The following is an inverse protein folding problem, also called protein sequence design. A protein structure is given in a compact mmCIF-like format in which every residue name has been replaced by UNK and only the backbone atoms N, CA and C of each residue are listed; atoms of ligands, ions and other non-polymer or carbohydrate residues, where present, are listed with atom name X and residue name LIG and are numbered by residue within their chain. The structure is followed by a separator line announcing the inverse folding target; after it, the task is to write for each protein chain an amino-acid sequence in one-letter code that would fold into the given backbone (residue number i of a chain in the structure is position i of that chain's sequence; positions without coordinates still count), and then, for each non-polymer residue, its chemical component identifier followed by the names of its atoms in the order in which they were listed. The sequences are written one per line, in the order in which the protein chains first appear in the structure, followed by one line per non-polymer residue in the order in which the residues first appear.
data_IF_466422865658
#
_entry.id   IF_466422865658
#
_cell.length_a   1.000
_cell.length_b   1.000
_cell.length_c   1.000
_cell.angle_alpha   90.00
_cell.angle_beta   90.00
_cell.angle_gamma   90.00
#
_symmetry.space_group_name_H-M   'P 1'
#
loop_
_entity.id
_entity.type
_entity.pdbx_description
1 polymer ?
#
# COMPACT_ATOMS: atom_id res chain seq x y z
N UNK A 1 6.76 9.87 29.22
CA UNK A 1 6.16 8.09 29.12
C UNK A 1 4.99 8.43 28.11
N UNK A 2 5.53 7.63 26.81
CA UNK A 2 4.51 7.97 25.67
C UNK A 2 3.36 7.00 25.44
N UNK A 3 2.41 6.86 25.83
CA UNK A 3 1.28 5.77 25.73
C UNK A 3 1.21 5.40 24.63
N UNK A 4 1.97 4.36 24.56
CA UNK A 4 1.27 2.94 23.62
C UNK A 4 0.24 2.83 23.04
N UNK A 5 -0.28 2.98 22.05
CA UNK A 5 -2.08 2.73 22.34
C UNK A 5 -2.37 0.90 21.06
N UNK A 6 -2.19 0.72 21.59
CA UNK A 6 -3.12 -1.16 20.45
C UNK A 6 -3.61 -0.11 19.74
N UNK A 7 -4.02 -0.97 18.65
CA UNK A 7 -4.73 -0.87 17.20
C UNK A 7 -6.33 -0.72 17.42
N UNK A 8 -6.95 -1.60 18.80
CA UNK A 8 -8.30 -1.41 19.14
C UNK A 8 -8.19 0.13 19.57
N UNK A 9 -7.52 -0.11 20.63
CA UNK A 9 -7.58 1.70 21.61
C UNK A 9 -7.61 2.74 20.47
N UNK A 10 -6.98 2.91 19.48
CA UNK A 10 -6.70 3.95 18.17
C UNK A 10 -7.90 3.94 17.90
N UNK A 11 -8.64 3.05 17.76
CA UNK A 11 -9.59 3.16 16.83
C UNK A 11 -11.66 3.38 17.68
N UNK A 12 -11.58 2.76 19.08
CA UNK A 12 -12.12 3.59 20.19
C UNK A 12 -12.13 4.89 19.87
N UNK A 13 -10.64 5.66 20.63
CA UNK A 13 -9.90 6.80 20.69
C UNK A 13 -10.33 7.80 19.48
N UNK A 14 -10.56 7.40 17.80
CA UNK A 14 -10.92 8.07 16.91
C UNK A 14 -12.09 8.19 17.14
N UNK A 15 -13.00 7.19 17.56
CA UNK A 15 -14.49 6.94 17.37
C UNK A 15 -15.40 7.85 18.03
N UNK A 16 -14.43 8.23 19.61
CA UNK A 16 -15.22 9.29 20.30
C UNK A 16 -14.50 10.84 20.33
N UNK A 17 -13.55 11.07 19.32
CA UNK A 17 -13.19 12.63 19.11
C UNK A 17 -14.15 12.95 18.53
N UNK A 18 -15.13 12.38 17.63
CA UNK A 18 -16.05 13.77 17.30
C UNK A 18 -17.36 13.88 17.99
N UNK A 19 -17.25 13.12 19.19
CA UNK A 19 -18.27 12.99 20.31
C UNK A 19 -18.27 12.26 21.56
N UNK A 20 -18.87 12.29 22.38
CA UNK A 20 -19.19 10.97 23.33
C UNK A 20 -20.55 10.03 22.61
N UNK A 21 -20.03 8.94 23.16
CA UNK A 21 -21.19 7.92 22.57
C UNK A 21 -21.69 7.06 23.36
N UNK A 22 -23.20 6.62 23.15
CA UNK A 22 -23.45 5.85 24.18
C UNK A 22 -23.35 4.23 23.79
N UNK A 23 -23.10 3.70 25.18
CA UNK A 23 -22.76 2.30 24.92
C UNK A 23 -24.23 1.58 25.56
N UNK A 24 -24.33 0.37 24.48
CA UNK A 24 -25.33 -0.35 24.72
C UNK A 24 -24.65 -1.68 24.68
N UNK A 25 -25.66 -2.92 24.99
CA UNK A 25 -25.37 -4.27 25.17
C UNK A 25 -25.29 -4.93 23.39
N UNK A 26 -24.37 -5.47 23.23
CA UNK A 26 -23.93 -6.77 22.15
C UNK A 26 -25.08 -7.97 21.88
N UNK A 27 -25.47 -8.94 21.11
CA UNK A 27 -25.46 -9.77 21.48
C UNK A 27 -24.44 -10.87 22.04
N UNK A 28 -23.23 -10.52 21.69
CA UNK A 28 -21.79 -11.52 22.11
C UNK A 28 -21.95 -10.42 23.80
N UNK A 29 -21.46 -11.52 24.58
CA UNK A 29 -21.36 -10.97 26.09
C UNK A 29 -19.97 -10.29 26.19
N UNK A 30 -19.37 -10.73 25.21
CA UNK A 30 -17.75 -10.17 25.43
C UNK A 30 -17.92 -8.79 24.84
N UNK A 31 -18.43 -8.26 24.05
CA UNK A 31 -18.96 -6.80 23.65
C UNK A 31 -19.70 -6.23 24.18
N UNK A 32 -19.49 -4.79 23.46
CA UNK A 32 -20.54 -4.08 23.39
C UNK A 32 -21.11 -3.06 22.30
N UNK A 33 -21.68 -2.18 21.77
CA UNK A 33 -21.63 -1.63 20.94
C UNK A 33 -21.51 0.18 21.30
N UNK A 34 -20.83 0.55 20.86
CA UNK A 34 -20.46 2.32 20.97
C UNK A 34 -21.17 2.79 20.01
N UNK A 35 -22.19 3.40 20.33
CA UNK A 35 -23.22 4.33 19.39
C UNK A 35 -23.10 5.66 19.20
N UNK A 36 -22.85 6.11 18.08
CA UNK A 36 -22.45 7.75 17.90
C UNK A 36 -23.22 8.43 16.82
N UNK A 37 -22.75 9.82 16.41
CA UNK A 37 -23.91 10.60 15.87
C UNK A 37 -22.99 9.94 13.99
N UNK A 38 -21.84 9.33 14.22
CA UNK A 38 -21.05 9.03 12.99
C UNK A 38 -21.36 7.45 12.59
N UNK A 39 -22.21 6.68 13.19
CA UNK A 39 -22.78 5.15 13.21
C UNK A 39 -22.63 4.42 14.62
N UNK A 40 -22.04 3.02 14.29
CA UNK A 40 -21.72 2.33 15.49
C UNK A 40 -20.55 1.44 15.51
N UNK A 41 -19.53 1.19 16.60
CA UNK A 41 -19.24 0.22 16.80
C UNK A 41 -18.81 -0.72 17.61
N UNK A 42 -18.46 -2.01 17.44
CA UNK A 42 -18.19 -3.09 18.81
C UNK A 42 -16.95 -2.69 19.01
N UNK A 43 -16.46 -2.93 20.51
CA UNK A 43 -16.00 -3.17 21.21
C UNK A 43 -15.73 -3.82 22.62
N UNK A 44 -14.93 -4.51 22.97
CA UNK A 44 -14.73 -5.72 23.73
C UNK A 44 -14.83 -5.07 25.51
N UNK A 45 -15.81 -5.20 26.25
CA UNK A 45 -15.54 -5.07 27.85
C UNK A 45 -14.12 -4.72 28.43
N UNK A 46 -13.21 -5.90 27.94
CA UNK A 46 -12.14 -6.11 28.59
C UNK A 46 -11.15 -4.87 28.02
N UNK A 47 -11.26 -3.87 26.94
CA UNK A 47 -10.56 -3.02 26.44
C UNK A 47 -11.17 -2.20 27.28
N UNK A 48 -12.66 -1.54 27.02
CA UNK A 48 -13.02 -0.13 27.59
C UNK A 48 -12.79 -0.37 29.20
N UNK A 49 -12.73 -1.32 30.03
CA UNK A 49 -12.68 -1.30 31.49
C UNK A 49 -10.55 -1.03 31.53
N UNK A 50 -10.35 -1.54 30.94
CA UNK A 50 -8.25 -1.31 30.82
C UNK A 50 -8.36 0.30 30.43
N UNK A 51 -9.01 0.61 29.20
CA UNK A 51 -8.61 2.23 28.70
C UNK A 51 -9.07 3.35 29.93
N UNK A 52 -10.75 2.27 31.16
CA UNK A 52 -11.07 3.77 32.19
C UNK A 52 -10.70 3.54 33.17
N UNK A 53 -9.49 2.07 33.78
CA UNK A 53 -8.88 1.99 34.44
C UNK A 53 -7.39 2.87 34.46
N UNK A 54 -6.90 3.20 33.43
CA UNK A 54 -5.89 4.06 32.49
C UNK A 54 -6.48 5.32 32.93
N UNK A 55 -7.14 5.77 33.25
CA UNK A 55 -8.05 7.67 33.08
C UNK A 55 -8.13 7.73 31.25
N UNK A 56 -8.10 6.98 30.49
CA UNK A 56 -8.19 7.48 29.52
C UNK A 56 -9.74 7.94 29.05
N UNK A 57 -10.90 6.86 28.90
CA UNK A 57 -11.67 7.14 29.23
C UNK A 57 -12.37 7.49 30.61
N UNK A 58 -13.83 8.11 30.19
CA UNK A 58 -15.03 8.75 31.40
C UNK A 58 -16.04 8.54 31.07
N UNK A 59 -16.76 7.97 32.11
CA UNK A 59 -18.67 7.85 31.84
C UNK A 59 -18.68 8.78 32.30
N UNK A 60 -19.70 9.96 31.69
CA UNK A 60 -20.70 10.87 31.83
C UNK A 60 -22.31 10.60 32.11
N UNK A 61 -22.49 10.19 33.05
CA UNK A 61 -23.82 9.86 32.93
C UNK A 61 -23.86 8.16 31.76
N UNK A 62 -24.60 8.10 30.63
CA UNK A 62 -24.60 6.91 30.27
C UNK A 62 -23.68 7.35 29.30
N UNK A 63 -22.97 8.14 28.68
CA UNK A 63 -22.00 8.53 27.38
C UNK A 63 -20.41 8.11 27.88
N UNK A 64 -19.96 7.53 27.61
CA UNK A 64 -18.28 7.20 27.57
C UNK A 64 -17.75 8.20 26.32
N UNK A 65 -16.76 8.92 27.45
CA UNK A 65 -16.21 10.15 26.67
C UNK A 65 -14.80 10.08 26.54
N UNK A 66 -13.73 11.25 26.25
CA UNK A 66 -12.63 10.24 26.63
C UNK A 66 -12.30 11.91 27.73
N UNK A 67 -11.23 11.35 27.90
CA UNK A 67 -10.69 11.90 29.17
C UNK A 67 -10.04 13.69 29.05
N UNK A 68 -10.04 14.53 29.25
CA UNK A 68 -9.90 15.91 29.00
C UNK A 68 -7.86 15.64 28.98
N UNK A 69 -7.23 14.88 29.83
CA UNK A 69 -5.67 14.43 29.83
C UNK A 69 -5.44 13.73 28.70
N UNK A 70 -6.55 13.29 28.17
CA UNK A 70 -5.95 11.98 27.05
C UNK A 70 -6.75 12.69 25.41
N UNK A 71 -7.58 13.97 25.30
CA UNK A 71 -8.02 14.39 24.58
C UNK A 71 -6.35 14.89 23.51
N UNK A 72 -5.40 15.57 24.39
CA UNK A 72 -4.36 16.00 23.91
C UNK A 72 -3.23 14.86 23.31
N UNK A 73 -3.10 13.70 24.31
CA UNK A 73 -2.26 12.43 23.34
C UNK A 73 -3.42 11.93 22.52
N UNK A 74 -4.39 11.53 22.38
CA UNK A 74 -4.96 10.97 21.51
C UNK A 74 -5.11 11.79 20.45
N UNK A 75 -5.09 13.05 19.86
CA UNK A 75 -4.75 13.89 19.04
C UNK A 75 -3.52 14.07 18.62
N UNK A 76 -2.85 13.36 19.45
CA UNK A 76 -1.27 13.66 18.50
C UNK A 76 -0.55 12.01 18.38
N UNK A 77 -1.27 11.00 18.76
CA UNK A 77 -1.46 9.84 18.25
C UNK A 77 -2.20 9.08 17.24
N UNK A 78 -3.53 10.27 17.15
CA UNK A 78 -4.08 9.96 15.26
C UNK A 78 -3.91 10.32 14.31
N UNK A 79 -2.55 11.20 14.33
CA UNK A 79 -1.68 11.73 13.34
C UNK A 79 -0.50 10.90 12.95
N UNK A 80 -0.27 9.60 13.95
CA UNK A 80 0.97 8.97 14.01
C UNK A 80 0.56 7.57 12.94
N UNK A 81 -1.36 7.61 13.11
CA UNK A 81 -1.30 6.28 12.51
C UNK A 81 -1.55 5.95 10.71
N UNK A 82 -1.04 7.29 10.26
CA UNK A 82 -1.09 7.48 9.14
C UNK A 82 -0.02 8.88 8.67
N UNK A 83 1.09 8.60 8.62
CA UNK A 83 2.26 9.62 8.06
C UNK A 83 1.50 9.36 6.34
N UNK A 84 0.58 9.66 5.98
CA UNK A 84 0.42 9.40 4.59
C UNK A 84 1.45 10.79 3.12
N UNK A 85 2.86 10.37 3.01
CA UNK A 85 3.13 11.16 2.21
C UNK A 85 2.31 11.07 0.77
N UNK A 86 2.20 12.07 0.03
CA UNK A 86 1.29 12.66 -1.08
C UNK A 86 2.85 12.79 -2.10
N UNK A 87 2.91 11.68 -3.34
CA UNK A 87 3.45 12.07 -3.95
C UNK A 87 3.28 12.57 -5.71
N UNK A 88 3.11 13.59 -6.10
CA UNK A 88 2.94 14.07 -7.58
C UNK A 88 3.49 13.71 -8.68
N UNK A 89 2.92 12.86 -9.98
CA UNK A 89 3.51 12.51 -11.00
C UNK A 89 3.81 13.50 -11.98
N UNK A 90 4.59 13.53 -12.75
CA UNK A 90 4.72 14.29 -13.93
C UNK A 90 3.19 14.80 -15.00
N UNK A 91 2.30 13.52 -14.99
CA UNK A 91 0.85 13.75 -15.35
C UNK A 91 -0.78 14.33 -14.42
N UNK A 92 -0.13 14.90 -13.60
CA UNK A 92 -0.83 15.61 -12.41
C UNK A 92 -1.85 14.81 -11.80
N UNK A 93 -1.27 13.34 -11.59
CA UNK A 93 -1.45 12.18 -10.68
C UNK A 93 -1.15 12.10 -9.35
N UNK A 94 -2.12 11.84 -8.23
CA UNK A 94 -1.32 11.83 -6.91
C UNK A 94 -1.51 10.87 -5.91
N UNK A 95 -0.86 10.10 -5.36
CA UNK A 95 -0.47 8.84 -4.80
C UNK A 95 -0.04 8.83 -3.09
N UNK A 96 -0.98 8.98 -2.56
CA UNK A 96 -1.31 8.37 -0.93
C UNK A 96 -0.34 7.21 -0.84
N UNK A 97 0.75 7.44 -0.12
CA UNK A 97 1.69 6.53 0.12
C UNK A 97 1.50 6.35 1.94
N UNK A 98 1.36 5.21 2.45
CA UNK A 98 1.86 5.04 4.15
C UNK A 98 3.31 4.44 3.88
N UNK A 99 3.86 5.10 4.24
CA UNK A 99 5.50 4.30 4.44
C UNK A 99 5.73 3.39 5.73
N UNK A 100 5.07 3.13 6.92
CA UNK A 100 4.94 2.32 7.95
C UNK A 100 4.38 1.00 7.24
N UNK A 101 3.83 1.11 6.16
CA UNK A 101 2.70 -0.11 5.31
C UNK A 101 3.63 -0.98 4.27
N UNK A 102 4.36 -0.19 3.74
CA UNK A 102 5.05 -0.37 2.31
C UNK A 102 6.49 -1.28 2.45
N UNK A 103 6.79 -2.66 2.04
CA UNK A 103 7.98 -3.19 2.46
C UNK A 103 8.77 -2.47 1.19
N UNK A 104 8.23 -1.78 0.34
CA UNK A 104 9.12 -1.14 -1.15
C UNK A 104 9.94 -0.26 -0.23
N UNK A 105 9.15 0.75 0.94
CA UNK A 105 9.92 1.89 1.88
C UNK A 105 10.92 1.50 2.67
N UNK A 106 10.62 0.37 2.76
CA UNK A 106 12.23 -0.61 3.75
C UNK A 106 13.21 -0.41 2.65
N UNK A 107 13.13 -1.42 1.78
CA UNK A 107 14.08 -1.29 0.11
C UNK A 107 14.28 0.09 0.03
N UNK A 108 13.41 1.08 -0.06
CA UNK A 108 13.89 2.57 -0.51
C UNK A 108 15.28 3.51 0.77
N UNK A 109 14.71 2.89 2.01
CA UNK A 109 15.25 3.27 2.56
C UNK A 109 17.14 2.69 3.01
N UNK A 110 17.15 1.70 2.28
CA UNK A 110 18.20 0.82 2.16
C UNK A 110 19.35 1.64 1.93
N UNK A 111 20.52 1.83 2.21
CA UNK A 111 21.57 2.13 1.55
C UNK A 111 22.84 1.26 0.60
N UNK A 112 23.03 1.37 -0.21
CA UNK A 112 24.14 0.44 -0.30
C UNK A 112 25.68 0.91 -0.14
N UNK A 113 26.90 0.06 -0.52
CA UNK A 113 27.88 0.53 0.17
C UNK A 113 28.72 2.01 -0.28
N UNK A 114 27.91 2.69 -1.30
CA UNK A 114 28.41 4.13 -2.10
C UNK A 114 27.42 4.84 -0.99
N UNK A 115 26.96 4.57 -0.43
CA UNK A 115 25.61 5.55 0.12
C UNK A 115 24.26 5.89 -0.79
N UNK A 116 24.12 5.51 -1.73
CA UNK A 116 23.35 5.52 -2.63
C UNK A 116 21.70 4.51 -2.33
N UNK A 117 20.78 4.93 -2.70
CA UNK A 117 19.01 3.87 -2.35
C UNK A 117 19.74 2.66 -3.19
N UNK A 118 18.97 1.44 -2.68
CA UNK A 118 19.05 0.02 -3.23
C UNK A 118 18.07 0.57 -4.48
N UNK A 119 17.33 1.03 -4.37
CA UNK A 119 16.03 1.13 -5.41
C UNK A 119 16.32 2.77 -5.38
N UNK A 120 15.75 3.26 -6.45
CA UNK A 120 16.08 4.79 -6.98
C UNK A 120 14.47 5.09 -6.81
N UNK A 121 14.35 6.73 -6.79
CA UNK A 121 12.75 7.17 -6.45
C UNK A 121 11.90 6.91 -7.25
N UNK A 122 12.57 7.05 -8.94
CA UNK A 122 11.30 6.21 -10.03
C UNK A 122 11.44 5.13 -9.47
N UNK A 123 11.91 3.77 -9.50
CA UNK A 123 11.35 2.43 -8.86
C UNK A 123 10.76 2.19 -8.08
N UNK A 124 10.73 3.56 -6.83
CA UNK A 124 10.08 2.79 -5.84
C UNK A 124 8.64 3.71 -6.27
N UNK A 125 8.25 4.92 -6.63
CA UNK A 125 7.37 5.43 -7.28
C UNK A 125 6.46 4.91 -8.31
N UNK A 126 7.00 3.96 -9.17
CA UNK A 126 6.85 2.99 -10.16
C UNK A 126 5.74 2.06 -9.66
N UNK A 127 6.27 1.35 -8.43
CA UNK A 127 6.15 0.29 -7.52
C UNK A 127 4.52 1.08 -6.86
N UNK A 128 4.58 2.22 -6.23
CA UNK A 128 3.68 2.48 -5.74
C UNK A 128 2.49 3.21 -6.87
N UNK A 129 2.73 3.09 -7.54
CA UNK A 129 1.52 3.54 -8.50
C UNK A 129 1.47 2.17 -9.49
N UNK A 130 1.74 0.94 -9.14
CA UNK A 130 1.41 -0.43 -9.49
C UNK A 130 0.30 -0.46 -8.47
N UNK A 131 1.08 -0.52 -7.19
CA UNK A 131 0.17 -0.81 -5.91
C UNK A 131 -1.42 0.12 -5.80
N UNK A 132 -1.06 1.28 -6.25
CA UNK A 132 -2.18 2.69 -6.22
C UNK A 132 -3.11 1.97 -7.81
N UNK A 133 -3.06 1.58 -8.36
CA UNK A 133 -3.82 1.26 -9.76
C UNK A 133 -4.61 -0.24 -9.39
N UNK A 134 -3.36 -1.09 -9.11
CA UNK A 134 -3.78 -2.31 -8.50
C UNK A 134 -5.68 -1.91 -6.87
N UNK A 135 -4.70 -1.58 -6.48
CA UNK A 135 -6.33 -1.12 -5.41
C UNK A 135 -7.60 -0.50 -5.90
N UNK A 136 -7.24 0.71 -7.09
CA UNK A 136 -8.50 1.16 -7.37
C UNK A 136 -8.87 0.62 -8.14
N UNK A 137 -8.49 -0.49 -9.09
CA UNK A 137 -9.15 -1.58 -9.70
C UNK A 137 -9.88 -3.22 -8.68
N UNK A 138 -9.70 -2.86 -7.69
CA UNK A 138 -10.64 -3.53 -7.50
C UNK A 138 -10.26 -5.07 -7.10
N UNK A 139 -8.46 -5.28 -7.55
CA UNK A 139 -8.17 -6.39 -7.63
C UNK A 139 -7.50 -6.99 -6.51
N UNK A 140 -7.35 -6.64 -5.30
CA UNK A 140 -7.27 -8.09 -3.83
C UNK A 140 -8.67 -9.11 -4.18
N UNK A 141 -8.26 -9.66 -3.21
CA UNK A 141 -8.72 -11.55 -3.17
C UNK A 141 -9.75 -10.89 -1.78
N UNK A 142 -10.99 -10.88 -2.36
CA UNK A 142 -12.20 -10.56 -1.36
C UNK A 142 -12.40 -12.20 -0.41
N UNK A 143 -11.80 -12.36 0.88
CA UNK A 143 -12.15 -13.36 1.60
C UNK A 143 -13.83 -13.64 2.42
N UNK A 144 -14.44 -12.50 2.31
CA UNK A 144 -15.68 -12.54 2.57
C UNK A 144 -16.64 -12.30 1.22
N UNK A 145 -17.96 -13.14 1.81
CA UNK A 145 -19.22 -12.98 0.73
C UNK A 145 -19.36 -11.81 0.83
N UNK A 146 -19.96 -10.61 0.39
CA UNK A 146 -19.73 -9.15 -0.03
C UNK A 146 -21.79 -9.32 0.41
N UNK A 147 -21.82 -9.78 1.55
CA UNK A 147 -23.35 -9.29 1.61
C UNK A 147 -23.51 -7.77 1.79
N UNK A 148 -24.34 -7.09 1.22
CA UNK A 148 -24.22 -5.93 1.21
C UNK A 148 -23.29 -4.60 0.65
N UNK A 149 -23.29 -4.31 -0.41
CA UNK A 149 -23.32 -3.10 -0.90
C UNK A 149 -23.97 -1.67 -0.89
N UNK A 150 -24.41 -1.68 0.54
CA UNK A 150 -25.23 -1.18 1.05
C UNK A 150 -24.36 0.51 1.18
N UNK A 151 -24.50 1.64 0.47
CA UNK A 151 -24.37 3.14 0.99
C UNK A 151 -24.17 3.52 1.92
N UNK A 152 -22.63 4.62 2.09
CA UNK A 152 -22.72 5.67 2.41
C UNK A 152 -21.27 6.61 2.36
N UNK A 153 -20.91 7.02 1.87
CA UNK A 153 -20.08 8.49 2.04
C UNK A 153 -19.53 8.86 0.37
N UNK A 154 -20.27 9.28 -0.40
CA UNK A 154 -20.13 10.46 -1.08
C UNK A 154 -21.49 11.19 -1.23
N UNK A 155 -20.87 12.17 -0.45
CA UNK A 155 -21.70 13.80 0.02
C UNK A 155 -20.87 14.62 -1.13
N UNK A 156 -20.38 14.39 -2.35
CA UNK A 156 -20.32 14.74 -4.02
C UNK A 156 -20.62 14.11 -4.96
N UNK A 157 -21.32 13.18 -5.27
CA UNK A 157 -21.26 12.70 -6.55
C UNK A 157 -23.05 12.76 -7.14
N UNK A 158 -22.98 13.91 -8.25
CA UNK A 158 -24.43 14.10 -8.91
C UNK A 158 -24.41 13.00 -9.66
N UNK A 159 -25.27 13.02 -11.00
CA UNK A 159 -25.76 11.62 -11.21
C UNK A 159 -24.74 11.02 -12.52
N UNK A 160 -24.35 10.14 -12.19
CA UNK A 160 -22.61 10.24 -13.09
C UNK A 160 -21.78 9.11 -12.20
N UNK A 161 -22.06 9.35 -10.88
CA UNK A 161 -20.81 9.39 -9.66
C UNK A 161 -20.74 7.02 -9.87
N UNK A 162 -21.57 6.12 -9.87
CA UNK A 162 -21.46 4.83 -10.27
C UNK A 162 -20.36 4.52 -11.46
N UNK A 163 -20.84 5.35 -12.78
CA UNK A 163 -20.61 5.03 -13.64
C UNK A 163 -18.80 5.68 -13.94
N UNK A 164 -18.82 6.85 -13.26
CA UNK A 164 -17.40 7.50 -12.94
C UNK A 164 -16.56 6.34 -12.18
N UNK A 165 -17.01 5.70 -11.18
CA UNK A 165 -16.54 4.96 -10.35
C UNK A 165 -15.87 3.79 -10.92
N UNK A 166 -17.02 3.11 -11.65
CA UNK A 166 -16.82 1.74 -12.92
C UNK A 166 -15.63 1.94 -13.66
N UNK A 167 -15.66 3.34 -14.03
CA UNK A 167 -14.68 3.44 -15.26
C UNK A 167 -13.22 3.56 -14.90
N UNK A 168 -13.46 4.27 -13.86
CA UNK A 168 -12.19 4.66 -13.17
C UNK A 168 -11.22 3.28 -12.98
N UNK A 169 -12.28 2.33 -11.84
CA UNK A 169 -11.61 0.71 -11.98
C UNK A 169 -10.95 0.08 -13.20
N UNK A 170 -12.18 -0.30 -14.19
CA UNK A 170 -11.72 -0.66 -15.64
C UNK A 170 -10.45 0.10 -16.16
N UNK A 171 -10.26 1.89 -15.95
CA UNK A 171 -9.43 1.95 -16.19
C UNK A 171 -8.11 1.71 -15.78
N UNK A 172 -8.20 1.69 -14.41
CA UNK A 172 -6.83 0.99 -13.60
C UNK A 172 -6.86 -0.57 -13.73
N UNK A 173 -7.55 -1.45 -13.95
CA UNK A 173 -7.28 -2.83 -14.31
C UNK A 173 -6.11 -3.02 -15.88
N UNK A 174 -6.93 -1.99 -16.45
CA UNK A 174 -6.08 -2.15 -17.78
C UNK A 174 -4.55 -1.41 -17.80
N UNK A 175 -4.39 -0.50 -17.12
CA UNK A 175 -2.73 -0.07 -16.93
C UNK A 175 -2.18 -1.25 -16.12
N UNK A 176 -2.37 -2.03 -14.93
CA UNK A 176 -2.00 -3.03 -14.33
C UNK A 176 -1.66 -3.78 -15.29
N UNK A 177 -2.70 -4.41 -16.09
CA UNK A 177 -2.45 -5.31 -17.12
C UNK A 177 -1.55 -5.03 -17.92
N UNK A 178 -1.51 -3.91 -18.89
CA UNK A 178 -0.44 -3.62 -19.25
C UNK A 178 1.11 -3.24 -18.77
N UNK A 179 1.19 -2.76 -17.21
CA UNK A 179 2.63 -2.66 -16.79
C UNK A 179 2.80 -4.16 -16.82
N UNK A 180 2.24 -5.39 -16.38
CA UNK A 180 2.61 -6.78 -16.08
C UNK A 180 2.86 -7.30 -17.38
N UNK A 181 2.39 -7.16 -18.31
CA UNK A 181 2.52 -7.30 -19.72
C UNK A 181 3.61 -6.92 -20.10
N UNK A 182 4.48 -5.49 -19.88
CA UNK A 182 5.66 -5.26 -20.07
C UNK A 182 6.47 -5.63 -19.32
N UNK A 183 6.49 -5.96 -18.30
CA UNK A 183 7.37 -6.67 -16.95
C UNK A 183 7.51 -8.10 -17.31
N UNK A 184 6.61 -8.67 -18.14
CA UNK A 184 6.73 -9.88 -18.39
C UNK A 184 6.05 -10.96 -17.14
N UNK A 185 5.74 -12.30 -17.28
CA UNK A 185 5.39 -13.36 -16.36
C UNK A 185 6.46 -13.40 -15.63
N UNK A 186 8.22 -13.50 -15.71
CA UNK A 186 8.62 -13.92 -14.76
C UNK A 186 8.84 -13.09 -13.62
N UNK A 187 8.63 -12.17 -13.85
CA UNK A 187 9.07 -10.67 -12.67
C UNK A 187 7.73 -10.19 -12.07
N UNK A 188 6.47 -10.08 -12.59
CA UNK A 188 5.30 -9.63 -12.90
C UNK A 188 5.00 -10.22 -11.14
N UNK A 189 4.96 -12.02 -10.86
CA UNK A 189 4.46 -12.83 -9.61
C UNK A 189 5.31 -11.96 -8.26
N UNK A 190 6.75 -11.28 -8.48
CA UNK A 190 7.41 -10.60 -6.92
C UNK A 190 6.73 -9.23 -6.83
N UNK A 191 6.30 -8.41 -8.30
CA UNK A 191 5.97 -7.14 -8.12
C UNK A 191 4.22 -7.60 -7.22
N UNK A 192 3.71 -8.34 -8.02
CA UNK A 192 2.39 -8.13 -7.21
C UNK A 192 2.61 -8.46 -5.81
N UNK A 193 3.41 -9.18 -5.34
CA UNK A 193 3.47 -9.97 -3.91
C UNK A 193 4.23 -8.84 -2.91
N UNK A 194 5.22 -8.33 -3.46
CA UNK A 194 5.59 -7.28 -2.41
C UNK A 194 5.09 -5.86 -2.69
N UNK A 195 4.60 -5.25 -3.90
CA UNK A 195 3.69 -4.23 -3.88
C UNK A 195 2.15 -4.20 -3.38
N UNK A 196 1.95 -4.94 -4.07
CA UNK A 196 0.06 -5.18 -3.52
C UNK A 196 -0.06 -5.39 -2.96
N UNK A 197 0.43 -7.19 -2.38
CA UNK A 197 -0.18 -8.17 -1.52
C UNK A 197 1.15 -7.57 -0.09
N UNK A 198 1.88 -7.09 -0.13
CA UNK A 198 2.86 -6.18 0.75
C UNK A 198 3.74 -7.18 1.52
N UNK A 199 4.01 -8.62 0.84
CA UNK A 199 4.81 -9.67 1.42
C UNK A 199 6.17 -9.09 1.67
N UNK A 200 6.61 -9.74 2.49
CA UNK A 200 8.46 -9.60 3.00
C UNK A 200 9.02 -10.52 1.93
N UNK A 201 10.30 -10.01 1.18
CA UNK A 201 11.09 -11.14 0.04
C UNK A 201 11.02 -12.42 0.84
N UNK A 202 11.62 -12.37 2.39
CA UNK A 202 12.09 -13.91 2.30
C UNK A 202 10.21 -14.95 2.68
N UNK A 203 9.37 -14.31 2.97
CA UNK A 203 8.15 -14.84 2.01
C UNK A 203 7.91 -15.21 0.83
N UNK A 204 8.55 -13.96 0.02
CA UNK A 204 8.38 -14.27 -1.33
C UNK A 204 9.09 -15.80 -2.05
N UNK A 205 10.19 -15.37 -1.10
CA UNK A 205 11.44 -16.61 -1.83
C UNK A 205 10.94 -18.18 -1.28
N UNK A 206 10.24 -18.09 -0.08
CA UNK A 206 9.68 -19.54 0.12
C UNK A 206 8.78 -19.87 -0.31
N UNK A 207 7.74 -19.14 -0.54
CA UNK A 207 6.52 -19.48 -1.56
C UNK A 207 6.44 -19.77 -2.99
N UNK A 208 7.63 -19.14 -3.33
CA UNK A 208 8.38 -19.16 -4.72
C UNK A 208 9.53 -20.23 -5.41
N UNK A 209 10.05 -21.00 -3.86
CA UNK A 209 10.95 -21.51 -3.70
C UNK A 209 12.06 -21.27 -4.71
N UNK A 210 12.42 -19.71 -3.77
CA UNK A 210 13.57 -19.42 -4.79
C UNK A 210 15.05 -19.87 -4.25
N UNK A 211 16.21 -19.45 -4.59
CA UNK A 211 17.25 -19.44 -3.37
C UNK A 211 17.40 -18.86 -2.80
N UNK A 212 17.93 -18.73 -1.38
CA UNK A 212 17.93 -17.08 -0.32
C UNK A 212 18.63 -16.27 -0.61
N UNK A 213 17.97 -15.28 -0.83
CA UNK A 213 18.62 -13.58 -0.91
C UNK A 213 18.59 -13.39 -3.01
N UNK A 214 17.85 -13.65 -3.30
CA UNK A 214 17.89 -13.76 -4.86
C UNK A 214 16.26 -12.78 -5.14
N UNK A 215 15.07 -12.76 -4.20
CA UNK A 215 13.80 -12.03 -4.32
C UNK A 215 14.44 -10.23 -4.25
N UNK A 216 15.40 -9.40 -3.62
CA UNK A 216 16.37 -8.37 -3.72
C UNK A 216 16.27 -7.80 -5.07
N UNK A 217 17.19 -8.70 -6.11
CA UNK A 217 17.52 -8.33 -6.36
C UNK A 217 16.32 -8.61 -8.14
N UNK A 218 15.78 -9.56 -8.22
CA UNK A 218 14.69 -9.68 -8.96
C UNK A 218 13.59 -8.70 -8.90
N UNK A 219 13.30 -8.65 -7.68
CA UNK A 219 12.15 -7.14 -7.57
C UNK A 219 13.17 -5.75 -8.21
N UNK A 220 14.06 -5.38 -7.56
CA UNK A 220 15.06 -4.60 -8.32
C UNK A 220 14.69 -4.22 -10.23
N UNK A 221 15.11 -5.61 -10.49
CA UNK A 221 15.02 -5.65 -11.88
C UNK A 221 13.33 -5.65 -12.67
N UNK A 222 12.58 -6.34 -11.93
CA UNK A 222 11.03 -5.63 -11.72
C UNK A 222 10.89 -4.49 -11.95
N UNK A 223 11.45 -3.67 -10.59
CA UNK A 223 11.23 -2.14 -11.20
C UNK A 223 11.43 -1.59 -11.83
N UNK A 224 12.78 -1.81 -12.36
CA UNK A 224 13.56 -0.99 -13.63
C UNK A 224 12.60 -0.91 -14.43
N UNK A 225 11.96 -2.27 -14.78
CA UNK A 225 10.96 -2.64 -16.26
C UNK A 225 9.56 -1.81 -15.80
N UNK A 226 9.01 -1.63 -14.67
CA UNK A 226 8.29 -0.82 -14.61
C UNK A 226 7.90 0.46 -14.41
N UNK A 227 9.30 1.08 -14.18
CA UNK A 227 9.41 2.46 -14.45
C UNK A 227 9.51 3.08 -15.72
N UNK A 228 10.19 1.98 -16.44
CA UNK A 228 10.47 2.05 -18.21
C UNK A 228 8.94 2.33 -18.71
N UNK A 229 8.36 1.00 -17.98
CA UNK A 229 7.12 1.27 -18.48
C UNK A 229 6.38 2.23 -18.54
N UNK A 230 5.93 3.11 -17.21
CA UNK A 230 5.64 4.13 -16.61
C UNK A 230 5.96 5.74 -17.45
N UNK A 231 7.28 5.56 -17.43
CA UNK A 231 8.23 6.54 -17.92
C UNK A 231 8.69 6.05 -19.43
N UNK A 232 7.75 6.12 -20.67
CA UNK A 232 8.66 6.00 -21.90
C UNK A 232 9.22 7.21 -21.94
N UNK A 233 10.32 6.45 -21.90
CA UNK A 233 11.60 7.52 -22.31
C UNK A 233 11.47 8.55 -24.14
N UNK A 234 11.35 9.35 -24.14
CA UNK A 234 11.02 9.94 -25.78
C UNK A 234 12.65 9.18 -26.52
N UNK A 235 12.19 8.33 -27.50
CA UNK A 235 12.96 7.02 -27.89
C UNK A 235 13.65 8.49 -28.73
N UNK A 236 15.28 8.59 -28.12
CA UNK A 236 16.65 9.31 -28.96
C UNK A 236 17.05 8.00 -29.79
N UNK A 237 16.62 8.08 -31.03
CA UNK A 237 17.00 6.94 -31.99
C UNK A 237 18.44 6.49 -31.67
N UNK A 238 19.31 5.72 -31.24
CA UNK A 238 20.58 5.16 -30.84
C UNK A 238 20.43 4.45 -31.99
N UNK A 239 21.11 4.67 -32.95
CA UNK A 239 21.62 3.84 -34.10
C UNK A 239 22.39 2.58 -33.28
N UNK A 240 21.57 1.03 -33.38
CA UNK A 240 22.19 0.40 -32.86
C UNK A 240 23.94 0.26 -32.71
N UNK A 241 24.81 0.26 -31.85
CA UNK A 241 26.34 0.56 -31.96
C UNK A 241 26.13 -0.89 -32.10
N UNK A 242 27.07 -1.53 -33.56
CA UNK A 242 27.21 -2.86 -33.53
C UNK A 242 28.46 -3.58 -32.51
N UNK A 243 28.15 -3.49 -31.21
CA UNK A 243 28.81 -4.27 -30.17
C UNK A 243 29.82 -5.24 -31.14
N UNK A 244 31.26 -5.06 -31.49
CA UNK A 244 32.18 -5.62 -31.88
C UNK A 244 32.84 -6.70 -30.97
N UNK A 245 32.81 -7.58 -30.51
CA UNK A 245 33.50 -8.56 -29.57
C UNK A 245 34.84 -9.49 -30.02
N UNK A 246 36.04 -8.14 -30.89
CA UNK A 246 37.09 -8.26 -31.13
C UNK A 246 37.81 -7.24 -31.37
N UNK A 247 39.07 -7.09 -30.89
CA UNK A 247 39.97 -6.07 -31.79
C UNK A 247 40.00 -5.60 -32.79
N UNK A 248 40.01 -4.02 -32.67
CA UNK A 248 39.52 -3.41 -33.35
C UNK A 248 40.51 -4.29 -35.52
N UNK A 249 40.92 -4.85 -35.41
CA UNK A 249 41.07 -5.88 -36.30
C UNK A 249 40.72 -6.40 -36.40
N UNK A 250 39.92 -7.45 -36.04
CA UNK A 250 39.50 -8.68 -35.58
C UNK A 250 38.78 -8.79 -36.58
N UNK A 251 38.59 -9.86 -37.60
CA UNK A 251 37.77 -10.43 -38.84
C UNK A 251 37.71 -11.76 -38.62
N UNK A 252 36.15 -12.12 -38.56
CA UNK A 252 36.02 -13.83 -38.20
C UNK A 252 36.70 -14.85 -39.34
N UNK A 253 37.27 -15.57 -39.66
CA UNK A 253 37.27 -16.36 -40.81
C UNK A 253 36.55 -17.50 -40.60
N UNK A 254 36.17 -16.95 -41.28
CA UNK A 254 34.43 -18.72 -41.94
C UNK A 254 35.80 -19.89 -42.73
N UNK A 255 35.58 -20.53 -41.49
CA UNK A 255 36.18 -22.10 -42.51
C UNK A 255 34.70 -22.50 -43.14
N UNK A 256 35.55 -22.95 -44.06
CA UNK A 256 34.53 -23.31 -45.74
C UNK A 256 34.22 -24.63 -44.87
N UNK A 257 32.53 -25.17 -45.18
CA UNK A 257 32.25 -26.44 -44.26
C UNK A 257 32.77 -27.16 -45.28
N UNK A 258 33.54 -28.35 -45.27
CA UNK A 258 33.59 -29.58 -45.95
C UNK A 258 32.64 -30.46 -45.84
N UNK A 259 32.18 -30.57 -47.42
CA UNK A 259 30.80 -31.37 -47.47
C UNK A 259 32.32 -32.68 -47.70
#
# INVERSE_FOLDING_TARGET
MSDVFSTSEARILRFLKQGGCDVQDSVRETHVLLVGEQGTIAATRAELETMQKRGILLCEGQRLVISGASRKTASKNVKTARKTETIEFEHGEKIEINPSESPLAKLYRLRNGDGENFISDDEFRAGERLRADFTRGSMMPSISARWDVGINNSTRSGPGGMAELTDIALASRMRVERALEAVGPELSGVLIDVCCFLKGLETVERERQWPVRSGKMLLKTGLAMLHRHYSPQKQERRSPEVLHWGASDYRPIAHPSQG
#
